data_IF_808873428729
#
_entry.id   IF_808873428729
#
_cell.length_a   1.000
_cell.length_b   1.000
_cell.length_c   1.000
_cell.angle_alpha   90.00
_cell.angle_beta   90.00
_cell.angle_gamma   90.00
#
_symmetry.space_group_name_H-M   'P 1'
#
loop_
_entity.id
_entity.type
_entity.pdbx_description
1 polymer ?
#
# COMPACT_ATOMS: atom_id res chain seq x y z
N UNK A 1 19.86 62.73 30.43
CA UNK A 1 20.60 61.35 30.47
C UNK A 1 20.17 60.20 30.38
N UNK A 2 20.04 59.79 29.05
CA UNK A 2 19.37 58.49 29.09
C UNK A 2 20.13 57.23 28.81
N UNK A 3 19.87 56.24 29.39
CA UNK A 3 20.89 55.04 28.99
C UNK A 3 20.79 54.63 27.87
N UNK A 4 21.29 53.46 26.89
CA UNK A 4 20.99 52.95 25.66
C UNK A 4 20.38 51.42 26.25
N UNK A 5 19.80 51.40 25.53
CA UNK A 5 18.69 50.15 25.30
C UNK A 5 19.54 48.97 25.26
N UNK A 6 19.97 47.44 26.09
CA UNK A 6 20.40 46.10 25.99
C UNK A 6 20.18 45.59 24.73
N UNK A 7 21.71 45.33 24.41
CA UNK A 7 21.33 44.35 22.85
C UNK A 7 21.62 43.11 23.39
N UNK A 8 20.48 42.41 22.35
CA UNK A 8 20.45 40.73 23.22
C UNK A 8 21.47 39.85 22.28
N UNK A 9 22.72 40.56 21.49
CA UNK A 9 23.23 39.22 20.88
C UNK A 9 25.00 39.34 21.37
N UNK A 10 25.01 39.41 22.43
CA UNK A 10 26.47 39.26 23.06
C UNK A 10 26.40 37.95 24.17
N UNK A 11 26.05 36.79 23.33
CA UNK A 11 26.81 35.28 24.01
C UNK A 11 27.84 35.25 23.33
N UNK A 12 29.09 34.84 24.27
CA UNK A 12 30.46 34.38 23.97
C UNK A 12 29.99 33.05 23.69
N UNK A 13 31.10 32.61 22.48
CA UNK A 13 30.93 31.36 21.78
C UNK A 13 31.88 30.66 23.25
N UNK A 14 31.48 29.04 22.92
CA UNK A 14 31.97 28.13 23.52
C UNK A 14 33.45 27.93 22.56
N UNK A 15 34.43 27.77 23.80
CA UNK A 15 35.45 27.62 24.04
C UNK A 15 36.24 26.14 23.49
N UNK A 16 36.71 25.82 21.99
CA UNK A 16 36.76 24.63 21.90
C UNK A 16 38.19 23.78 22.61
N UNK A 17 37.59 22.81 23.22
CA UNK A 17 38.35 22.05 23.54
C UNK A 17 39.39 21.17 22.49
N UNK A 18 40.95 21.75 22.40
CA UNK A 18 41.32 20.93 21.06
C UNK A 18 42.48 19.86 21.92
N UNK A 19 42.19 18.29 21.65
CA UNK A 19 43.48 17.79 21.59
C UNK A 19 43.69 16.65 22.66
N UNK A 20 42.77 15.73 22.65
CA UNK A 20 43.32 14.43 22.92
C UNK A 20 43.78 13.05 22.02
N UNK A 21 45.33 12.74 22.21
CA UNK A 21 45.59 12.15 20.49
C UNK A 21 44.79 10.46 21.37
N UNK A 22 43.82 10.04 20.72
CA UNK A 22 43.51 8.46 20.74
C UNK A 22 44.64 7.06 21.35
N UNK A 23 45.02 6.37 22.02
CA UNK A 23 45.92 5.76 22.29
C UNK A 23 45.81 4.65 20.73
N UNK A 24 46.98 4.42 20.39
CA UNK A 24 47.02 3.82 19.74
C UNK A 24 46.58 1.89 20.13
N UNK A 25 46.21 0.87 18.85
CA UNK A 25 46.03 -0.06 18.90
C UNK A 25 47.24 -1.25 19.32
N UNK A 26 47.27 -1.90 20.37
CA UNK A 26 48.36 -2.82 21.35
C UNK A 26 48.26 -3.91 20.25
N UNK A 27 49.14 -4.16 19.40
CA UNK A 27 49.37 -5.48 18.95
C UNK A 27 49.42 -6.55 19.48
N UNK A 28 48.04 -7.51 19.57
CA UNK A 28 48.21 -8.65 20.05
C UNK A 28 48.50 -10.19 19.61
N UNK A 29 49.79 -10.08 19.61
CA UNK A 29 50.51 -11.53 18.78
C UNK A 29 50.57 -12.24 19.87
N UNK A 30 49.95 -13.37 20.23
CA UNK A 30 50.16 -14.52 20.83
C UNK A 30 49.34 -14.97 21.95
N UNK A 31 48.17 -15.63 20.84
CA UNK A 31 47.28 -16.70 21.93
C UNK A 31 47.87 -18.06 20.64
N UNK A 32 48.07 -19.02 21.65
CA UNK A 32 47.94 -20.51 21.06
C UNK A 32 46.55 -20.91 20.86
N UNK A 33 46.39 -21.85 19.72
CA UNK A 33 45.31 -22.04 19.30
C UNK A 33 44.39 -23.53 19.83
N UNK A 34 43.17 -23.39 20.10
CA UNK A 34 43.10 -24.35 20.95
C UNK A 34 42.93 -25.81 20.11
N UNK A 35 43.61 -26.56 20.65
CA UNK A 35 43.69 -28.08 20.08
C UNK A 35 42.44 -28.59 19.75
N UNK A 36 42.24 -28.94 18.98
CA UNK A 36 41.02 -29.67 18.53
C UNK A 36 40.45 -31.20 18.76
N UNK A 37 39.54 -31.42 19.56
CA UNK A 37 39.14 -32.63 20.31
C UNK A 37 38.40 -33.14 18.90
N UNK A 38 38.85 -34.56 18.50
CA UNK A 38 38.47 -35.38 17.43
C UNK A 38 37.40 -36.28 17.88
N UNK A 39 36.36 -36.10 17.52
CA UNK A 39 35.43 -38.00 18.05
C UNK A 39 34.23 -37.84 19.24
N UNK A 40 33.33 -37.38 18.81
CA UNK A 40 32.02 -37.53 18.88
C UNK A 40 31.44 -37.58 17.71
N UNK A 41 30.61 -38.90 17.98
CA UNK A 41 29.87 -39.33 16.56
C UNK A 41 28.51 -38.23 17.01
N UNK A 42 27.72 -37.70 16.14
CA UNK A 42 26.44 -36.67 16.16
C UNK A 42 25.24 -37.82 16.68
N UNK A 43 24.41 -37.22 17.22
CA UNK A 43 23.53 -38.28 17.76
C UNK A 43 22.43 -38.13 16.78
N UNK A 44 21.55 -39.06 16.17
CA UNK A 44 20.61 -39.15 14.95
C UNK A 44 19.37 -38.19 15.50
N UNK A 45 18.81 -37.85 14.64
CA UNK A 45 17.67 -36.53 14.44
C UNK A 45 16.57 -37.56 14.94
N UNK A 46 16.42 -37.39 16.25
CA UNK A 46 15.29 -37.68 16.95
C UNK A 46 13.80 -36.80 16.31
N UNK A 47 13.37 -37.83 15.92
CA UNK A 47 11.64 -37.18 15.38
C UNK A 47 11.09 -36.61 16.86
N UNK A 48 10.83 -35.18 16.70
CA UNK A 48 10.56 -34.19 17.96
C UNK A 48 8.88 -33.96 17.48
N UNK A 49 8.31 -34.81 17.41
CA UNK A 49 6.55 -34.61 17.32
C UNK A 49 6.57 -33.92 18.62
N UNK A 50 7.14 -32.90 19.22
CA UNK A 50 6.82 -32.02 20.94
C UNK A 50 5.30 -31.39 19.98
N UNK A 51 4.17 -31.74 20.62
CA UNK A 51 2.80 -31.27 21.12
C UNK A 51 3.35 -29.71 21.65
N UNK A 52 3.56 -28.64 21.15
CA UNK A 52 3.79 -27.39 22.06
C UNK A 52 2.39 -27.12 22.49
N UNK A 53 2.85 -27.01 23.79
CA UNK A 53 2.77 -26.65 25.11
C UNK A 53 2.83 -25.02 24.67
N UNK A 54 1.06 -24.46 25.11
CA UNK A 54 0.71 -22.89 24.71
C UNK A 54 1.72 -22.42 25.94
N UNK A 55 2.50 -21.73 25.81
CA UNK A 55 3.11 -21.04 26.65
C UNK A 55 2.30 -19.82 27.08
N UNK A 56 1.62 -19.19 28.00
CA UNK A 56 1.15 -17.85 28.16
C UNK A 56 1.73 -17.21 27.47
N UNK A 57 1.05 -15.93 26.98
CA UNK A 57 1.37 -14.39 26.56
C UNK A 57 1.90 -13.45 27.22
N UNK A 58 3.04 -13.37 26.33
CA UNK A 58 4.14 -12.18 27.77
C UNK A 58 3.00 -11.03 27.54
N UNK A 59 3.11 -10.16 28.92
CA UNK A 59 2.40 -8.98 28.90
C UNK A 59 2.92 -8.02 28.09
N UNK A 60 1.91 -7.86 27.57
CA UNK A 60 1.93 -6.53 26.47
C UNK A 60 1.91 -7.17 25.04
N UNK A 61 1.55 -8.70 24.74
CA UNK A 61 0.94 -8.94 23.60
C UNK A 61 -0.54 -8.61 22.86
N UNK A 62 -0.94 -7.75 22.42
CA UNK A 62 -1.92 -7.66 21.54
C UNK A 62 -2.87 -8.78 21.51
N UNK A 63 -4.06 -9.30 21.50
CA UNK A 63 -5.24 -10.13 21.45
C UNK A 63 -4.89 -10.28 19.70
N UNK A 64 -4.34 -11.75 19.07
CA UNK A 64 -4.35 -11.91 18.02
C UNK A 64 -3.16 -12.14 17.09
N UNK A 65 -2.43 -11.87 17.58
CA UNK A 65 -0.88 -12.35 17.45
C UNK A 65 -0.26 -13.47 17.97
N UNK A 66 -0.18 -15.26 17.27
CA UNK A 66 0.23 -15.92 18.01
C UNK A 66 1.86 -15.72 18.04
N UNK A 67 2.45 -16.16 18.89
CA UNK A 67 3.18 -15.90 19.92
C UNK A 67 4.21 -16.39 18.60
N UNK A 68 4.80 -15.71 17.97
CA UNK A 68 6.84 -16.52 17.19
C UNK A 68 6.44 -16.54 15.35
N UNK A 69 5.36 -15.93 15.11
CA UNK A 69 5.78 -16.29 13.63
C UNK A 69 6.51 -14.91 13.23
N UNK A 70 7.54 -14.96 12.57
CA UNK A 70 8.26 -13.95 12.01
C UNK A 70 7.21 -13.33 10.74
N UNK A 71 7.43 -12.13 10.37
CA UNK A 71 7.17 -11.66 8.98
C UNK A 71 7.44 -12.21 7.96
N UNK A 72 6.51 -12.30 6.97
CA UNK A 72 6.79 -13.21 5.44
C UNK A 72 6.75 -14.91 5.68
N UNK A 73 7.23 -15.51 6.86
CA UNK A 73 7.14 -16.97 7.39
C UNK A 73 5.88 -17.82 6.95
N UNK A 74 4.60 -16.80 7.45
CA UNK A 74 3.46 -17.96 7.97
C UNK A 74 2.49 -16.83 6.89
N UNK A 75 1.80 -17.48 6.31
CA UNK A 75 0.62 -16.73 5.69
C UNK A 75 -0.94 -16.46 6.49
N UNK A 76 -0.91 -16.91 6.93
CA UNK A 76 -1.82 -16.53 8.15
C UNK A 76 -2.11 -15.85 9.06
N UNK A 77 -0.99 -15.87 9.48
CA UNK A 77 -0.18 -14.54 10.30
C UNK A 77 0.17 -13.28 9.73
N UNK A 78 0.82 -13.15 8.42
CA UNK A 78 0.64 -11.99 7.48
C UNK A 78 -0.39 -11.52 6.96
N UNK A 79 -1.64 -12.27 6.75
CA UNK A 79 -2.97 -11.82 6.06
C UNK A 79 -3.43 -11.28 7.32
N UNK A 80 -3.69 -11.73 8.54
CA UNK A 80 -4.42 -11.43 9.79
C UNK A 80 -3.75 -10.25 10.46
N UNK A 81 -2.35 -9.84 10.36
CA UNK A 81 -1.88 -9.12 10.35
C UNK A 81 -2.11 -7.67 9.33
N UNK A 82 -1.74 -8.06 8.48
CA UNK A 82 -2.19 -6.59 7.21
C UNK A 82 -3.63 -6.78 7.29
N UNK A 83 -5.12 -7.33 7.63
CA UNK A 83 -6.15 -6.98 7.38
C UNK A 83 -6.28 -6.71 8.81
N UNK A 84 -6.09 -6.70 9.98
CA UNK A 84 -6.04 -6.39 11.41
C UNK A 84 -5.44 -4.55 10.94
N UNK A 85 -4.16 -4.30 10.52
CA UNK A 85 -3.86 -3.19 10.48
C UNK A 85 -4.95 -2.10 9.47
N UNK A 86 -5.33 -2.85 8.29
CA UNK A 86 -6.36 -2.04 7.42
C UNK A 86 -7.61 -1.86 8.32
N UNK A 87 -7.84 -2.28 8.83
CA UNK A 87 -9.22 -2.52 9.59
C UNK A 87 -9.01 -1.42 11.00
N UNK A 88 -8.08 -1.19 11.59
CA UNK A 88 -7.99 -0.33 12.69
C UNK A 88 -7.22 0.86 12.06
N UNK A 89 -6.64 0.72 10.47
CA UNK A 89 -6.32 2.26 10.26
C UNK A 89 -7.16 3.00 10.22
N UNK A 90 -8.28 2.07 9.38
CA UNK A 90 -9.84 2.95 8.84
C UNK A 90 -10.28 3.74 10.38
N UNK A 91 -10.62 2.56 11.13
CA UNK A 91 -11.48 2.70 12.70
C UNK A 91 -10.98 3.63 13.14
N UNK A 92 -9.74 3.89 13.34
CA UNK A 92 -9.37 5.13 13.99
C UNK A 92 -9.20 6.48 13.20
N UNK A 93 -9.16 6.72 11.92
CA UNK A 93 -9.48 7.41 11.59
C UNK A 93 -10.74 8.10 10.05
N UNK A 94 -11.74 7.80 10.34
CA UNK A 94 -12.99 7.16 9.75
C UNK A 94 -13.13 8.65 9.09
N UNK A 95 -12.83 10.04 10.02
CA UNK A 95 -13.64 10.98 9.26
C UNK A 95 -12.75 11.55 8.06
N UNK A 96 -11.35 11.15 7.98
CA UNK A 96 -10.48 11.61 7.04
C UNK A 96 -10.42 10.85 5.67
N UNK A 97 -10.91 9.57 5.97
CA UNK A 97 -11.19 8.87 4.93
C UNK A 97 -12.68 8.85 4.00
N UNK A 98 -13.67 9.19 5.35
CA UNK A 98 -15.22 9.33 4.48
C UNK A 98 -15.29 10.49 3.87
N UNK A 99 -14.51 11.33 4.28
CA UNK A 99 -14.94 12.71 3.55
C UNK A 99 -14.42 12.58 2.25
N UNK A 100 -12.66 12.53 2.12
CA UNK A 100 -12.04 12.03 1.05
C UNK A 100 -12.60 10.89 0.28
N UNK A 101 -13.55 10.07 0.69
CA UNK A 101 -14.38 9.00 -0.08
C UNK A 101 -15.74 9.09 -0.90
N UNK A 102 -15.74 10.38 -0.03
CA UNK A 102 -17.24 11.06 -0.03
C UNK A 102 -17.23 11.83 -1.82
N UNK A 103 -15.84 12.69 -1.60
CA UNK A 103 -15.69 13.75 -2.33
C UNK A 103 -15.66 13.10 -4.30
N UNK A 104 -14.37 12.06 -3.60
CA UNK A 104 -13.80 11.15 -5.05
C UNK A 104 -15.34 10.23 -5.47
N UNK A 105 -16.10 9.84 -4.96
CA UNK A 105 -17.03 8.72 -5.22
C UNK A 105 -18.29 9.80 -5.88
N UNK A 106 -18.69 10.86 -5.31
CA UNK A 106 -19.37 12.25 -5.75
C UNK A 106 -18.82 12.28 -7.42
N UNK A 107 -17.30 12.87 -7.07
CA UNK A 107 -16.99 13.29 -8.40
C UNK A 107 -16.87 11.81 -9.89
N UNK A 108 -16.57 11.05 -9.21
CA UNK A 108 -16.44 9.52 -10.05
C UNK A 108 -18.37 9.88 -10.52
N UNK A 109 -19.17 9.33 -9.37
CA UNK A 109 -20.68 9.49 -10.09
C UNK A 109 -20.90 10.50 -11.19
N UNK A 110 -20.66 11.63 -10.99
CA UNK A 110 -20.65 13.20 -11.86
C UNK A 110 -20.41 12.69 -13.56
N UNK A 111 -18.75 12.29 -13.24
CA UNK A 111 -18.42 11.64 -14.56
C UNK A 111 -18.77 10.43 -14.91
N UNK A 112 -18.84 9.37 -14.49
CA UNK A 112 -19.32 7.90 -14.84
C UNK A 112 -20.50 8.07 -15.30
N UNK A 113 -21.70 8.72 -14.50
CA UNK A 113 -22.93 8.77 -14.22
C UNK A 113 -23.50 9.60 -15.69
N UNK A 114 -22.78 11.06 -15.50
CA UNK A 114 -22.69 11.66 -16.93
C UNK A 114 -22.73 10.70 -17.88
N UNK A 115 -21.64 10.32 -17.87
CA UNK A 115 -20.89 9.68 -19.28
C UNK A 115 -22.19 9.06 -19.59
N UNK A 116 -22.50 7.52 -18.89
CA UNK A 116 -23.98 6.75 -18.91
C UNK A 116 -24.87 7.48 -19.61
N UNK A 117 -25.76 8.68 -18.64
CA UNK A 117 -26.79 9.53 -19.25
C UNK A 117 -26.89 9.58 -20.50
N UNK A 118 -25.70 10.43 -20.73
CA UNK A 118 -25.32 11.37 -22.19
C UNK A 118 -25.51 10.23 -23.06
N UNK A 119 -24.41 9.10 -23.01
CA UNK A 119 -24.61 7.89 -24.04
C UNK A 119 -25.96 7.40 -24.26
N UNK A 120 -26.65 7.35 -22.95
CA UNK A 120 -28.26 6.38 -23.54
C UNK A 120 -28.83 7.83 -23.95
N UNK A 121 -28.88 9.22 -23.73
CA UNK A 121 -29.56 10.18 -24.35
C UNK A 121 -29.08 10.46 -26.08
N UNK A 122 -27.66 10.51 -26.46
CA UNK A 122 -27.02 10.20 -27.50
C UNK A 122 -27.45 8.95 -28.60
N UNK A 123 -27.70 7.79 -27.58
CA UNK A 123 -27.97 6.33 -28.64
C UNK A 123 -29.87 6.35 -28.42
N UNK A 124 -30.83 7.20 -27.83
CA UNK A 124 -32.06 6.75 -27.86
C UNK A 124 -31.99 8.06 -29.07
N UNK A 125 -31.46 8.98 -28.95
CA UNK A 125 -32.20 10.14 -30.02
C UNK A 125 -31.78 9.90 -31.67
N UNK A 126 -30.65 9.09 -31.27
CA UNK A 126 -30.47 8.56 -33.15
C UNK A 126 -31.01 7.52 -33.62
N UNK A 127 -31.41 6.68 -32.81
CA UNK A 127 -32.56 5.58 -32.94
C UNK A 127 -34.18 5.90 -33.37
N UNK A 128 -34.48 7.06 -32.54
CA UNK A 128 -35.48 7.60 -33.31
C UNK A 128 -35.58 8.50 -34.43
N UNK A 129 -34.38 9.11 -34.94
CA UNK A 129 -34.68 9.48 -35.62
C UNK A 129 -34.45 8.77 -36.94
N UNK A 130 -34.19 7.25 -36.53
CA UNK A 130 -33.85 6.37 -37.96
C UNK A 130 -34.60 5.13 -37.67
N UNK A 131 -35.51 4.73 -37.34
CA UNK A 131 -36.53 4.04 -36.13
C UNK A 131 -36.35 2.78 -37.24
N UNK A 132 -36.34 2.90 -38.51
CA UNK A 132 -36.22 1.40 -39.38
C UNK A 132 -34.54 1.02 -40.25
N UNK A 133 -33.94 1.60 -39.15
CA UNK A 133 -32.48 1.73 -40.03
C UNK A 133 -31.52 0.62 -39.11
N UNK A 134 -31.43 -0.60 -39.23
CA UNK A 134 -30.55 -1.68 -39.00
C UNK A 134 -29.04 -0.95 -38.59
N UNK A 135 -28.85 -0.36 -39.65
CA UNK A 135 -27.52 0.53 -39.39
C UNK A 135 -26.98 1.81 -38.33
N UNK A 136 -28.71 2.35 -38.01
CA UNK A 136 -28.40 3.57 -37.34
C UNK A 136 -28.85 2.66 -35.85
N UNK A 137 -29.17 1.42 -35.86
CA UNK A 137 -28.89 0.73 -34.31
C UNK A 137 -27.80 0.45 -33.80
N UNK A 138 -26.76 -0.12 -34.81
CA UNK A 138 -25.49 -0.38 -34.85
C UNK A 138 -24.85 1.12 -34.40
N UNK A 139 -24.67 1.89 -35.45
CA UNK A 139 -23.81 2.68 -34.86
C UNK A 139 -24.31 3.78 -33.44
N UNK A 140 -25.94 3.66 -32.80
CA UNK A 140 -26.16 4.44 -32.15
C UNK A 140 -25.52 3.44 -30.50
N UNK A 141 -25.13 2.46 -31.02
CA UNK A 141 -24.86 1.21 -29.80
C UNK A 141 -22.62 1.88 -29.97
N UNK A 142 -22.31 2.08 -31.07
CA UNK A 142 -20.86 2.69 -30.85
C UNK A 142 -21.01 4.15 -30.13
N UNK A 143 -21.45 4.81 -30.58
CA UNK A 143 -21.23 6.22 -30.08
C UNK A 143 -22.37 5.67 -28.39
N UNK A 144 -22.95 5.06 -27.98
CA UNK A 144 -22.92 4.68 -26.67
C UNK A 144 -21.53 4.24 -25.94
N UNK A 145 -21.18 3.37 -26.33
CA UNK A 145 -19.51 3.20 -26.05
C UNK A 145 -18.98 3.75 -25.96
N UNK A 146 -18.66 4.67 -27.26
CA UNK A 146 -17.45 5.75 -27.31
C UNK A 146 -17.64 6.64 -25.68
N UNK A 147 -18.80 6.83 -25.79
CA UNK A 147 -19.08 8.37 -24.65
C UNK A 147 -18.77 7.67 -23.31
N UNK A 148 -19.17 6.41 -23.39
CA UNK A 148 -19.03 5.64 -22.13
C UNK A 148 -17.47 5.45 -21.46
N UNK A 149 -16.82 4.80 -22.92
CA UNK A 149 -15.11 4.82 -22.71
C UNK A 149 -14.52 6.47 -22.36
N UNK A 150 -14.70 7.10 -23.62
CA UNK A 150 -14.59 8.59 -22.91
C UNK A 150 -14.73 8.97 -21.54
N UNK A 151 -15.75 9.09 -21.00
CA UNK A 151 -16.21 9.51 -19.55
C UNK A 151 -15.16 8.42 -18.46
N UNK A 152 -15.11 6.79 -18.92
CA UNK A 152 -13.90 6.24 -17.87
C UNK A 152 -12.69 6.80 -17.87
N UNK A 153 -12.32 6.74 -19.27
CA UNK A 153 -10.95 7.46 -19.50
C UNK A 153 -10.50 9.63 -18.66
N UNK A 154 -11.76 9.77 -18.40
CA UNK A 154 -11.46 11.16 -17.50
C UNK A 154 -11.74 10.79 -16.21
N UNK A 155 -12.64 10.08 -15.76
CA UNK A 155 -12.59 9.26 -14.50
C UNK A 155 -11.22 8.84 -13.94
N UNK A 156 -10.26 7.98 -14.75
CA UNK A 156 -8.88 7.92 -14.29
C UNK A 156 -8.18 9.10 -13.69
N UNK A 157 -8.01 9.95 -14.16
CA UNK A 157 -7.35 10.82 -12.65
C UNK A 157 -7.64 10.98 -11.29
N UNK A 158 -9.15 11.21 -11.72
CA UNK A 158 -9.98 10.65 -10.50
C UNK A 158 -9.43 9.59 -9.44
N UNK A 159 -9.32 8.64 -9.94
CA UNK A 159 -9.14 7.55 -9.19
C UNK A 159 -7.82 7.81 -8.94
N UNK A 160 -6.69 8.02 -9.62
CA UNK A 160 -5.36 7.97 -9.78
C UNK A 160 -5.20 8.94 -8.17
N UNK A 161 -5.97 10.41 -8.08
CA UNK A 161 -5.69 10.99 -7.24
C UNK A 161 -5.96 10.92 -5.98
N UNK A 162 -7.19 9.56 -5.78
CA UNK A 162 -7.78 8.96 -4.78
C UNK A 162 -6.86 7.97 -3.86
N UNK A 163 -6.32 7.32 -4.79
CA UNK A 163 -5.04 6.52 -4.56
C UNK A 163 -3.80 6.69 -4.06
N UNK A 164 -3.71 8.24 -4.68
CA UNK A 164 -2.41 8.59 -4.52
C UNK A 164 -2.56 8.72 -2.92
N UNK A 165 -3.77 9.63 -3.14
CA UNK A 165 -3.79 10.16 -1.63
C UNK A 165 -4.37 9.16 -0.58
N UNK A 166 -4.54 7.70 -0.60
CA UNK A 166 -5.14 6.78 0.33
C UNK A 166 -3.67 6.18 0.67
N UNK A 167 -2.73 6.53 -0.02
CA UNK A 167 -1.49 5.70 -0.18
C UNK A 167 -1.04 6.93 0.68
N UNK A 168 -0.78 7.91 0.47
CA UNK A 168 -0.21 9.03 1.41
C UNK A 168 -0.61 8.58 2.98
N UNK A 169 -1.80 8.79 3.02
CA UNK A 169 -2.29 8.75 4.48
C UNK A 169 -1.96 7.06 5.15
N UNK A 170 -1.73 6.08 4.11
CA UNK A 170 -1.64 4.99 4.96
C UNK A 170 -0.12 4.97 5.34
N UNK A 171 0.63 5.62 4.35
CA UNK A 171 1.80 5.97 5.35
C UNK A 171 2.18 6.58 6.16
N UNK A 172 1.09 7.65 6.57
CA UNK A 172 1.57 8.51 7.90
C UNK A 172 0.48 7.26 8.89
N UNK A 173 0.18 6.22 8.43
CA UNK A 173 -0.60 5.66 9.77
C UNK A 173 0.94 4.41 9.93
N UNK A 174 0.64 3.55 9.07
CA UNK A 174 2.31 3.01 9.13
C UNK A 174 3.32 3.86 10.34
N UNK A 175 3.92 5.27 10.22
CA UNK A 175 4.69 5.50 10.83
C UNK A 175 4.10 5.96 12.20
N UNK A 176 3.06 5.44 12.36
CA UNK A 176 2.47 5.99 13.82
C UNK A 176 1.65 7.70 13.99
N UNK A 177 1.59 7.69 13.10
CA UNK A 177 0.47 9.26 12.63
C UNK A 177 -0.37 9.13 12.75
N UNK A 178 -1.30 9.99 12.42
CA UNK A 178 -2.33 10.39 12.05
C UNK A 178 -3.01 11.29 10.98
N UNK A 179 -3.38 10.82 9.49
CA UNK A 179 -3.61 11.44 8.57
C UNK A 179 -4.59 12.45 8.61
N UNK A 180 -4.09 13.71 8.23
CA UNK A 180 -5.47 14.52 8.23
C UNK A 180 -6.26 14.64 6.92
N UNK A 181 -7.14 15.18 6.84
CA UNK A 181 -8.52 15.26 5.64
C UNK A 181 -7.80 15.59 4.59
N UNK A 182 -6.93 16.74 4.62
CA UNK A 182 -6.14 17.54 3.25
C UNK A 182 -5.34 16.16 3.14
N UNK A 183 -4.43 15.51 3.71
CA UNK A 183 -3.39 14.74 3.52
C UNK A 183 -3.65 13.34 3.06
N UNK A 184 -5.53 12.75 2.82
CA UNK A 184 -5.98 12.00 2.10
C UNK A 184 -6.61 12.20 0.68
N UNK A 185 -6.11 13.41 0.24
CA UNK A 185 -6.92 14.13 -1.32
C UNK A 185 -5.75 13.51 -2.29
N UNK A 186 -4.59 13.91 -1.78
CA UNK A 186 -3.50 14.05 -3.12
C UNK A 186 -1.86 13.60 -2.22
N UNK A 187 -1.39 12.29 -2.69
CA UNK A 187 -0.30 11.97 -2.09
C UNK A 187 1.22 12.51 -3.02
N UNK A 188 2.09 12.31 -2.72
CA UNK A 188 3.19 12.31 -3.29
C UNK A 188 3.64 12.22 -4.90
N UNK A 189 4.00 13.18 -5.51
CA UNK A 189 4.04 13.10 -7.48
C UNK A 189 4.63 11.84 -7.77
N UNK A 190 5.49 10.82 -6.80
CA UNK A 190 6.17 9.77 -7.02
C UNK A 190 5.34 8.49 -6.68
N UNK A 191 4.15 8.54 -5.92
CA UNK A 191 3.46 7.06 -5.83
C UNK A 191 2.10 7.41 -6.80
N UNK A 192 1.65 8.91 -7.35
CA UNK A 192 0.88 9.03 -8.64
C UNK A 192 1.75 8.42 -9.64
N UNK A 193 3.25 8.62 -10.01
CA UNK A 193 3.25 8.36 -11.28
C UNK A 193 3.80 6.84 -11.09
N UNK A 194 3.97 5.99 -10.15
CA UNK A 194 3.80 4.73 -10.10
C UNK A 194 2.74 3.85 -9.94
N UNK A 195 1.68 4.46 -9.89
CA UNK A 195 -0.13 4.37 -9.93
C UNK A 195 -0.61 4.73 -10.94
N UNK A 196 0.34 5.55 -11.92
CA UNK A 196 -0.57 5.39 -13.41
C UNK A 196 0.81 4.27 -14.06
N UNK A 197 2.16 3.89 -13.64
CA UNK A 197 2.43 3.68 -14.90
C UNK A 197 2.12 1.89 -14.31
N UNK A 198 2.03 1.44 -12.86
CA UNK A 198 1.20 0.32 -12.20
C UNK A 198 -0.27 0.16 -13.00
N UNK A 199 -0.92 1.70 -13.42
CA UNK A 199 -2.59 1.14 -14.09
C UNK A 199 -2.02 1.13 -15.42
N UNK A 200 -1.25 1.97 -16.19
CA UNK A 200 -0.64 1.74 -17.56
C UNK A 200 -0.63 0.40 -18.03
N UNK A 201 0.22 -0.65 -17.31
CA UNK A 201 0.88 -1.61 -17.20
C UNK A 201 -0.10 -2.90 -17.19
N UNK A 202 -1.22 -2.78 -15.99
CA UNK A 202 -2.26 -3.04 -16.14
C UNK A 202 -3.32 -3.28 -17.31
N UNK A 203 -3.66 -1.56 -17.88
CA UNK A 203 -4.82 -1.98 -19.03
C UNK A 203 -3.61 -2.48 -20.39
N UNK A 204 -2.96 -1.95 -20.33
CA UNK A 204 -2.08 -2.94 -21.91
C UNK A 204 -2.33 -4.62 -21.80
N UNK A 205 -1.69 -5.40 -20.62
CA UNK A 205 -1.69 -6.08 -20.37
C UNK A 205 -3.42 -6.57 -20.48
N UNK A 206 -4.58 -5.98 -20.16
CA UNK A 206 -5.54 -6.77 -20.33
C UNK A 206 -5.96 -6.50 -21.75
N UNK A 207 -5.78 -5.19 -22.51
CA UNK A 207 -5.96 -5.37 -24.02
C UNK A 207 -5.10 -6.48 -25.06
N UNK A 208 -4.15 -6.93 -24.42
CA UNK A 208 -3.31 -8.16 -25.03
C UNK A 208 -3.87 -9.65 -24.45
N UNK A 209 -4.82 -9.89 -24.40
CA UNK A 209 -5.65 -10.99 -23.75
C UNK A 209 -6.11 -11.35 -21.98
N UNK A 210 -6.73 -10.48 -21.39
CA UNK A 210 -6.66 -10.04 -20.06
C UNK A 210 -5.59 -11.09 -19.18
N UNK A 211 -5.25 -12.07 -19.31
CA UNK A 211 -4.37 -12.79 -18.70
C UNK A 211 -2.88 -11.80 -18.54
N UNK A 212 -2.03 -11.33 -19.52
CA UNK A 212 -0.83 -10.56 -18.68
C UNK A 212 -1.56 -9.37 -18.24
N UNK A 213 -2.48 -8.90 -18.22
CA UNK A 213 -3.01 -7.83 -17.03
C UNK A 213 -3.53 -8.19 -15.72
N UNK A 214 -3.88 -9.62 -15.20
CA UNK A 214 -3.86 -10.30 -14.25
C UNK A 214 -2.93 -10.51 -13.46
N UNK A 215 -1.66 -10.89 -14.61
CA UNK A 215 -0.34 -11.23 -13.99
C UNK A 215 0.80 -9.84 -13.66
N UNK A 216 0.47 -8.85 -14.15
CA UNK A 216 0.79 -7.60 -14.16
C UNK A 216 0.41 -6.74 -12.79
N UNK A 217 -1.59 -7.09 -12.56
CA UNK A 217 -1.90 -6.77 -11.21
C UNK A 217 -1.45 -7.34 -9.85
N UNK A 218 -1.05 -9.06 -9.48
CA UNK A 218 -0.29 -9.98 -9.28
C UNK A 218 0.76 -8.83 -8.76
N UNK A 219 1.37 -8.97 -10.12
CA UNK A 219 3.19 -9.24 -9.68
C UNK A 219 3.06 -7.53 -8.88
N UNK A 220 2.40 -6.16 -9.47
CA UNK A 220 2.65 -5.05 -8.85
C UNK A 220 1.97 -4.76 -8.16
N UNK A 221 1.37 -5.28 -7.38
CA UNK A 221 0.36 -5.23 -6.27
C UNK A 221 0.93 -4.28 -4.91
N UNK A 222 2.42 -4.64 -5.00
CA UNK A 222 3.23 -3.47 -4.15
C UNK A 222 4.40 -2.59 -4.57
N UNK A 223 3.85 -1.75 -5.93
CA UNK A 223 4.84 -1.26 -6.59
C UNK A 223 4.05 -0.01 -5.39
N UNK A 224 3.09 0.58 -5.23
CA UNK A 224 2.61 1.55 -4.53
C UNK A 224 3.51 1.83 -3.34
N UNK A 225 3.21 0.69 -2.67
CA UNK A 225 3.65 0.58 -1.05
C UNK A 225 5.36 0.36 -0.95
N UNK A 226 5.68 0.19 -2.59
CA UNK A 226 7.64 0.17 -2.35
C UNK A 226 7.96 1.87 -2.90
N UNK A 227 6.81 2.37 -3.72
CA UNK A 227 7.37 4.18 -3.98
C UNK A 227 7.13 4.94 -2.42
N UNK A 228 5.91 4.68 -1.66
CA UNK A 228 5.71 5.02 -0.34
C UNK A 228 7.03 4.94 0.89
N UNK A 229 8.05 4.05 0.35
CA UNK A 229 9.43 3.51 0.94
C UNK A 229 10.41 4.93 0.36
N UNK A 230 9.86 5.19 -0.67
CA UNK A 230 11.08 6.50 -1.43
C UNK A 230 11.76 5.68 -2.81
N UNK A 231 11.68 4.40 -3.29
CA UNK A 231 11.76 4.16 -4.45
C UNK A 231 11.38 4.97 -5.84
N UNK A 232 12.15 5.13 -6.56
CA UNK A 232 11.46 5.45 -7.83
C UNK A 232 10.74 4.65 -8.42
N UNK A 233 10.02 5.13 -9.18
CA UNK A 233 8.36 4.75 -9.81
C UNK A 233 8.75 3.74 -10.94
N UNK A 234 10.05 3.41 -11.38
CA UNK A 234 10.28 2.30 -11.96
C UNK A 234 10.99 1.08 -11.22
N UNK A 235 11.90 1.70 -9.92
CA UNK A 235 12.13 0.75 -9.04
C UNK A 235 11.21 0.71 -8.22
N UNK A 236 10.45 0.73 -7.82
CA UNK A 236 9.10 0.45 -6.78
C UNK A 236 8.60 -0.79 -8.19
N UNK A 237 8.14 -0.46 -9.09
CA UNK A 237 7.27 -1.35 -10.42
C UNK A 237 8.31 -3.15 -9.96
N UNK A 238 10.08 -2.90 -10.33
CA UNK A 238 11.09 -4.01 -10.27
C UNK A 238 11.09 -4.92 -8.70
N UNK A 239 11.32 -3.45 -7.35
CA UNK A 239 10.85 -3.64 -5.95
C UNK A 239 9.49 -4.95 -6.01
N UNK A 240 8.52 -4.39 -6.46
CA UNK A 240 7.40 -4.96 -6.42
C UNK A 240 7.41 -7.01 -7.05
N UNK A 241 7.68 -6.58 -8.11
CA UNK A 241 8.19 -7.71 -9.11
C UNK A 241 8.55 -8.65 -8.68
N UNK A 242 9.79 -8.27 -7.88
CA UNK A 242 11.12 -8.80 -7.64
C UNK A 242 10.15 -9.36 -5.78
N UNK A 243 9.48 -8.94 -4.85
CA UNK A 243 8.92 -9.47 -3.90
C UNK A 243 7.48 -10.35 -4.06
N UNK A 244 7.23 -9.97 -5.02
CA UNK A 244 5.47 -10.76 -5.90
C UNK A 244 6.25 -11.80 -6.45
N UNK A 245 6.68 -12.06 -7.00
CA UNK A 245 7.97 -13.72 -7.41
C UNK A 245 8.27 -14.04 -6.40
N UNK A 246 9.21 -13.69 -5.25
CA UNK A 246 9.88 -14.14 -4.13
C UNK A 246 8.77 -15.17 -3.22
N UNK A 247 7.82 -14.45 -3.32
CA UNK A 247 6.43 -14.99 -2.31
C UNK A 247 5.00 -15.26 -3.29
N UNK A 248 5.41 -16.00 -4.36
CA UNK A 248 4.08 -16.09 -5.14
C UNK A 248 2.86 -16.51 -4.72
N UNK A 249 3.14 -17.64 -3.96
CA UNK A 249 1.95 -18.04 -3.56
C UNK A 249 0.87 -17.37 -2.69
N UNK A 250 1.78 -16.72 -1.86
CA UNK A 250 1.45 -15.68 -0.69
C UNK A 250 0.94 -14.58 -1.64
N UNK A 251 1.22 -13.88 -2.36
CA UNK A 251 0.37 -12.97 -2.75
C UNK A 251 -0.29 -13.04 -4.13
N UNK A 252 -0.71 -14.53 -4.22
CA UNK A 252 -1.53 -14.70 -5.26
C UNK A 252 -2.61 -14.86 -3.93
N UNK A 253 -2.84 -15.42 -2.88
CA UNK A 253 -3.84 -15.63 -1.39
C UNK A 253 -4.36 -14.38 -1.24
N UNK A 254 -3.29 -12.85 -1.16
CA UNK A 254 -3.23 -12.20 -0.39
C UNK A 254 -4.60 -10.99 -1.37
N UNK A 255 -3.65 -11.23 -2.65
CA UNK A 255 -4.52 -10.93 -4.59
C UNK A 255 -5.78 -10.69 -4.25
N UNK A 256 -6.15 -12.69 -4.10
CA UNK A 256 -7.19 -12.74 -4.45
C UNK A 256 -8.45 -12.16 -2.74
N UNK A 257 -7.96 -12.51 -1.73
CA UNK A 257 -8.38 -11.86 -0.53
C UNK A 257 -8.97 -10.59 -0.50
N UNK A 258 -7.96 -9.55 -1.41
CA UNK A 258 -8.02 -8.60 -1.46
C UNK A 258 -9.38 -8.10 -2.82
N UNK A 259 -9.80 -9.29 -3.65
CA UNK A 259 -10.53 -8.42 -4.63
C UNK A 259 -11.78 -9.29 -4.00
N UNK A 260 -11.93 -10.51 -3.05
CA UNK A 260 -13.35 -10.98 -2.93
C UNK A 260 -13.64 -9.90 -1.71
N UNK A 261 -13.09 -9.32 -0.87
CA UNK A 261 -13.55 -8.45 0.15
C UNK A 261 -13.80 -7.00 -0.65
N UNK A 262 -12.97 -6.45 -1.77
CA UNK A 262 -13.26 -5.38 -2.43
C UNK A 262 -14.59 -5.63 -3.09
N UNK A 263 -14.96 -6.71 -3.70
CA UNK A 263 -16.17 -7.26 -4.31
C UNK A 263 -16.96 -7.05 -3.48
N UNK A 264 -17.13 -7.49 -2.85
CA UNK A 264 -18.08 -7.72 -1.43
C UNK A 264 -18.41 -6.50 -0.76
N UNK A 265 -17.49 -5.33 -0.23
CA UNK A 265 -17.52 -3.95 -0.08
C UNK A 265 -18.24 -3.25 -1.20
N UNK A 266 -18.03 -3.19 -2.97
CA UNK A 266 -18.27 -2.37 -3.79
C UNK A 266 -20.09 -3.10 -3.56
N UNK A 267 -20.66 -3.39 -3.38
CA UNK A 267 -22.02 -3.76 -3.30
C UNK A 267 -22.61 -3.40 -2.41
N UNK A 268 -21.87 -2.67 -1.49
CA UNK A 268 -22.40 -1.63 -0.45
C UNK A 268 -22.24 -0.02 -0.44
N UNK A 269 -22.59 0.91 -0.67
CA UNK A 269 -22.41 1.90 -0.58
C UNK A 269 -21.50 2.58 0.26
N UNK A 270 -22.04 2.24 1.73
CA UNK A 270 -20.78 2.88 2.88
C UNK A 270 -19.22 2.34 2.77
N UNK A 271 -19.46 1.23 2.28
CA UNK A 271 -17.27 0.66 2.05
C UNK A 271 -17.22 1.26 1.19
N UNK A 272 -17.87 1.20 0.04
CA UNK A 272 -17.47 2.26 -1.29
C UNK A 272 -16.19 3.30 -1.13
N UNK A 273 -16.98 4.42 -0.24
CA UNK A 273 -16.19 5.34 0.29
C UNK A 273 -14.99 5.13 1.03
N UNK A 274 -14.81 3.82 1.56
CA UNK A 274 -13.25 3.53 2.23
C UNK A 274 -13.05 2.29 1.53
N UNK A 275 -12.75 1.99 0.06
CA UNK A 275 -12.57 0.86 -0.51
C UNK A 275 -10.95 0.95 -0.81
N UNK A 276 -10.61 2.34 -1.40
CA UNK A 276 -8.97 2.86 -1.75
C UNK A 276 -8.42 2.95 -0.53
N UNK A 277 -8.69 3.42 0.90
CA UNK A 277 -8.13 3.31 2.16
C UNK A 277 -7.28 2.25 2.10
N UNK A 278 -8.74 1.21 2.01
CA UNK A 278 -8.76 0.05 2.81
C UNK A 278 -7.90 -0.76 1.73
N UNK A 279 -7.74 -0.73 0.68
CA UNK A 279 -6.96 -1.37 -0.58
C UNK A 279 -5.34 -0.94 -0.48
N UNK A 280 -5.37 0.43 0.18
CA UNK A 280 -4.01 0.65 0.48
C UNK A 280 -3.04 0.30 1.40
N UNK A 281 -4.11 0.42 2.75
CA UNK A 281 -3.78 -0.27 4.00
C UNK A 281 -3.29 -1.46 3.96
N UNK A 282 -4.01 -2.84 3.42
CA UNK A 282 -3.92 -3.72 3.01
C UNK A 282 -2.72 -4.32 2.05
N UNK A 283 -2.29 -3.54 1.24
CA UNK A 283 -1.09 -3.38 0.55
C UNK A 283 0.01 -3.13 0.82
N UNK A 284 0.09 -2.23 1.53
CA UNK A 284 1.38 -1.41 2.83
C UNK A 284 1.42 -2.17 3.38
N UNK A 285 0.37 -2.93 4.38
CA UNK A 285 0.42 -4.31 5.27
C UNK A 285 1.18 -5.18 5.05
N UNK A 286 0.95 -5.96 3.70
CA UNK A 286 1.28 -6.96 3.28
C UNK A 286 2.46 -7.22 3.02
N UNK A 287 3.19 -5.81 1.71
CA UNK A 287 4.39 -5.50 1.41
C UNK A 287 5.44 -5.32 2.63
N UNK A 288 5.18 -4.69 4.01
CA UNK A 288 5.63 -4.56 4.83
C UNK A 288 5.93 -6.02 5.70
N UNK A 289 4.80 -6.75 5.68
CA UNK A 289 4.92 -7.99 6.04
C UNK A 289 5.96 -9.01 5.49
N UNK A 290 5.86 -9.00 4.01
CA UNK A 290 6.52 -9.89 3.22
C UNK A 290 8.10 -9.04 3.24
N UNK A 291 8.50 -8.05 3.49
CA UNK A 291 9.59 -7.46 3.62
C UNK A 291 10.42 -7.58 4.70
N UNK A 292 9.76 -8.53 5.83
CA UNK A 292 9.99 -9.20 6.86
C UNK A 292 10.01 -7.78 7.90
N UNK A 293 9.21 -7.28 8.01
CA UNK A 293 8.87 -5.82 8.89
C UNK A 293 7.77 -6.05 9.41
N UNK A 294 7.47 -5.75 10.80
CA UNK A 294 6.48 -5.27 11.73
C UNK A 294 5.94 -4.50 11.25
N UNK A 295 4.69 -4.81 11.45
CA UNK A 295 3.63 -3.52 11.69
C UNK A 295 3.46 -2.74 12.49
N UNK A 296 3.57 -1.43 12.72
CA UNK A 296 3.19 -0.19 13.86
C UNK A 296 1.72 -0.81 14.24
N UNK A 297 1.85 -0.82 15.15
CA UNK A 297 -0.28 -0.16 15.60
C UNK A 297 -0.24 0.90 15.34
N UNK A 298 -1.49 1.27 14.78
CA UNK A 298 -1.70 2.67 14.15
C UNK A 298 -2.10 3.50 15.78
N UNK A 299 -1.75 4.76 15.86
CA UNK A 299 -1.84 5.73 16.94
C UNK A 299 -3.31 5.31 17.43
N UNK A 300 -3.73 4.97 19.06
CA UNK A 300 -4.45 5.59 19.64
C UNK A 300 -5.21 6.39 19.64
N UNK A 301 -6.30 6.66 19.33
CA UNK A 301 -7.28 8.03 19.45
C UNK A 301 -7.82 8.45 20.78
#
# INVERSE_FOLDING_TARGET
MTLPPNDPYSQPAPQGQWGQPSPAPQDQWGQPAPQGQWGQPSPAPQDQWTTHAQGAPAPGQAPGQAPGAQPGTDLGADLGAALSFSGRGLLRNPVAYLVSGLVYVVLMMLVIGGGFTGGFIAMFSMIESNPSSDAAVGTAMLVFYAVVFGASLLAMPIGLLWQSGAARAAGIIRDGGRPSIGQTFIGPGRVLLTALLYGLAMFVGMLLLYIPGLIAAVMFMYAVPAALRGASPVDALKESFSLAKANLGTTIIAYLVLTVVTSVASMIVIPVLVLAPFTMLFQLGMYERLSGRQLAEPAQG
#
